data_IF_802022273502
#
_entry.id   IF_802022273502
#
_cell.length_a   1.000
_cell.length_b   1.000
_cell.length_c   1.000
_cell.angle_alpha   90.00
_cell.angle_beta   90.00
_cell.angle_gamma   90.00
#
_symmetry.space_group_name_H-M   'P 1'
#
loop_
_entity.id
_entity.type
_entity.pdbx_description
1 polymer ?
#
# COMPACT_ATOMS: atom_id res chain seq x y z
N UNK A 1 -14.49 -7.36 25.57
CA UNK A 1 -13.64 -6.07 25.34
C UNK A 1 -13.87 -6.43 23.73
N UNK A 2 -13.53 -4.56 23.57
CA UNK A 2 -13.65 -4.61 22.35
C UNK A 2 -12.40 -4.90 21.61
N UNK A 3 -12.37 -5.09 20.21
CA UNK A 3 -11.65 -5.59 19.44
C UNK A 3 -10.88 -4.41 18.67
N UNK A 4 -9.63 -4.56 18.71
CA UNK A 4 -8.41 -3.63 17.64
C UNK A 4 -8.21 -3.80 16.99
N UNK A 5 -8.75 -3.59 15.46
CA UNK A 5 -8.42 -4.10 14.19
C UNK A 5 -8.23 -2.67 13.61
N UNK A 6 -6.57 -3.17 12.54
CA UNK A 6 -5.97 -2.06 11.95
C UNK A 6 -6.32 -2.82 10.28
N UNK A 7 -7.10 -1.64 9.64
CA UNK A 7 -6.98 -1.44 8.55
C UNK A 7 -5.19 -1.24 7.72
N UNK A 8 -4.31 -1.79 7.22
CA UNK A 8 -3.23 -1.26 6.64
C UNK A 8 -3.15 -0.74 5.17
N UNK A 9 -2.84 0.25 4.53
CA UNK A 9 -3.33 0.09 2.91
C UNK A 9 -2.05 1.21 3.06
N UNK A 10 -1.08 0.92 1.99
CA UNK A 10 0.06 1.38 0.97
C UNK A 10 -0.71 3.31 -0.14
N UNK A 11 -0.30 3.83 0.64
CA UNK A 11 -0.68 5.32 -0.53
C UNK A 11 0.04 5.18 -1.82
N UNK A 12 -0.78 5.14 -2.71
CA UNK A 12 -0.27 5.08 -4.25
C UNK A 12 1.27 4.18 -4.33
N UNK A 13 0.75 2.70 -3.80
CA UNK A 13 1.71 1.75 -3.47
C UNK A 13 2.63 1.37 -5.14
N UNK A 14 1.92 1.48 -5.87
CA UNK A 14 3.13 1.13 -7.56
C UNK A 14 3.61 2.56 -7.80
N UNK A 15 3.40 3.45 -7.56
CA UNK A 15 4.02 5.39 -7.82
C UNK A 15 5.38 5.08 -6.92
N UNK A 16 4.94 4.76 -5.58
CA UNK A 16 5.70 4.68 -4.41
C UNK A 16 6.68 3.63 -4.32
N UNK A 17 6.41 2.51 -4.84
CA UNK A 17 7.33 1.25 -5.10
C UNK A 17 8.38 1.72 -6.46
N UNK A 18 7.85 2.30 -7.50
CA UNK A 18 8.90 2.37 -8.69
C UNK A 18 10.04 3.87 -8.71
N UNK A 19 9.56 4.90 -7.31
CA UNK A 19 10.13 5.88 -7.04
C UNK A 19 10.92 5.59 -6.19
N UNK A 20 11.20 3.98 -5.25
CA UNK A 20 12.64 3.81 -4.95
C UNK A 20 14.05 3.76 -5.83
N UNK A 21 13.65 3.55 -7.06
CA UNK A 21 15.04 3.63 -7.80
C UNK A 21 15.02 4.85 -8.95
N UNK A 22 14.15 5.86 -8.17
CA UNK A 22 13.90 6.30 -9.35
C UNK A 22 14.42 7.88 -8.36
N UNK A 23 14.94 8.10 -7.38
CA UNK A 23 14.76 9.39 -6.57
C UNK A 23 14.87 10.78 -6.91
N UNK A 24 14.92 11.05 -8.63
CA UNK A 24 14.94 11.77 -9.12
C UNK A 24 13.76 12.78 -9.69
N UNK A 25 12.54 11.37 -9.25
CA UNK A 25 11.39 11.69 -10.07
C UNK A 25 10.32 11.83 -8.93
N UNK A 26 10.88 11.75 -7.80
CA UNK A 26 9.89 11.93 -6.21
C UNK A 26 8.96 13.28 -6.39
N UNK A 27 9.66 14.40 -6.77
CA UNK A 27 8.69 15.51 -7.09
C UNK A 27 8.25 16.03 -8.65
N UNK A 28 8.02 14.91 -9.09
CA UNK A 28 7.85 15.06 -10.63
C UNK A 28 6.41 14.69 -10.29
N UNK A 29 5.20 14.98 -11.60
CA UNK A 29 4.21 14.00 -11.34
C UNK A 29 4.74 12.70 -12.22
N UNK A 30 4.02 11.66 -11.83
CA UNK A 30 4.71 10.47 -11.83
C UNK A 30 3.37 9.33 -12.01
N UNK A 31 2.72 8.33 -13.03
CA UNK A 31 2.12 7.85 -12.93
C UNK A 31 2.54 6.33 -13.55
N UNK A 32 1.46 5.66 -13.24
CA UNK A 32 1.90 4.09 -13.32
C UNK A 32 1.19 3.36 -14.22
N UNK A 33 1.35 2.94 -15.12
CA UNK A 33 0.77 1.99 -16.06
C UNK A 33 0.88 0.77 -16.94
N UNK A 34 0.58 0.30 -17.53
CA UNK A 34 1.01 -0.95 -18.26
C UNK A 34 1.92 -0.91 -19.16
N UNK A 35 2.08 -0.57 -20.63
CA UNK A 35 2.64 -0.13 -21.86
C UNK A 35 2.13 2.11 -21.97
N UNK A 36 3.02 2.03 -21.61
CA UNK A 36 2.95 3.98 -21.90
C UNK A 36 2.82 4.41 -23.15
N UNK A 37 3.40 3.69 -24.49
CA UNK A 37 2.91 3.73 -25.52
C UNK A 37 2.03 3.64 -25.93
N UNK A 38 0.93 3.08 -25.02
CA UNK A 38 -0.36 2.86 -25.44
C UNK A 38 -1.82 3.69 -24.87
N UNK A 39 -1.51 4.56 -25.60
CA UNK A 39 -2.89 5.67 -25.42
C UNK A 39 -4.42 5.30 -24.63
N UNK A 40 -4.58 4.11 -24.63
CA UNK A 40 -5.94 3.55 -24.56
C UNK A 40 -5.96 2.74 -23.26
N UNK A 41 -4.14 2.75 -22.85
CA UNK A 41 -3.72 2.12 -21.64
C UNK A 41 -4.33 2.60 -20.37
N UNK A 42 -4.68 2.27 -19.12
CA UNK A 42 -5.05 3.23 -17.84
C UNK A 42 -3.91 3.32 -16.92
N UNK A 43 -4.29 4.27 -16.40
CA UNK A 43 -3.45 4.72 -14.93
C UNK A 43 -3.87 3.76 -13.55
N UNK A 44 -2.46 3.35 -13.15
CA UNK A 44 -3.05 1.81 -12.32
C UNK A 44 -2.59 2.69 -10.83
N UNK A 45 -1.61 3.74 -10.95
CA UNK A 45 -1.48 3.97 -9.92
C UNK A 45 -0.69 5.46 -9.91
N UNK A 46 -0.60 6.55 -9.04
CA UNK A 46 -0.42 8.23 -9.44
C UNK A 46 0.94 8.22 -8.33
N UNK A 47 1.22 9.28 -7.94
CA UNK A 47 2.33 9.63 -6.85
C UNK A 47 0.87 10.95 -6.48
N UNK A 48 1.20 12.04 -5.82
CA UNK A 48 0.60 13.12 -4.92
C UNK A 48 1.08 14.24 -5.86
N UNK A 49 1.93 14.38 -6.57
CA UNK A 49 2.44 15.83 -7.47
C UNK A 49 1.40 15.09 -8.78
N UNK A 50 0.93 14.10 -8.75
CA UNK A 50 0.21 13.98 -10.50
C UNK A 50 -1.39 13.76 -9.71
N UNK A 51 -1.60 13.88 -8.93
CA UNK A 51 -2.94 13.86 -8.26
C UNK A 51 -3.13 15.33 -8.15
N UNK A 52 -2.16 16.26 -7.66
CA UNK A 52 -2.71 17.73 -7.64
C UNK A 52 -3.50 18.26 -9.12
N UNK A 53 -2.48 17.77 -9.84
CA UNK A 53 -3.57 18.20 -11.62
C UNK A 53 -4.40 17.08 -11.87
N UNK A 54 -5.02 16.55 -10.90
CA UNK A 54 -6.66 15.85 -11.45
C UNK A 54 -6.45 14.17 -11.88
N UNK A 55 -4.84 14.03 -12.02
CA UNK A 55 -5.29 12.37 -12.41
C UNK A 55 -5.75 11.55 -11.69
N UNK A 56 -6.47 11.01 -12.31
CA UNK A 56 -7.25 9.51 -11.27
C UNK A 56 -6.56 8.12 -11.64
N UNK A 57 -6.82 7.14 -10.84
CA UNK A 57 -7.02 5.98 -11.17
C UNK A 57 -7.62 5.38 -12.05
N UNK A 58 -7.53 4.46 -13.26
CA UNK A 58 -8.29 3.58 -14.18
C UNK A 58 -8.57 5.11 -15.05
N UNK A 59 -8.53 6.01 -15.38
CA UNK A 59 -8.43 6.51 -16.66
C UNK A 59 -7.67 6.51 -17.51
N UNK A 60 -7.77 6.59 -18.70
CA UNK A 60 -6.81 6.47 -19.92
C UNK A 60 -5.66 7.09 -19.96
N UNK A 61 -4.22 6.71 -20.37
CA UNK A 61 -2.72 7.66 -20.53
C UNK A 61 -3.51 8.79 -21.15
N UNK A 62 -3.84 8.72 -22.61
CA UNK A 62 -4.35 9.96 -22.93
C UNK A 62 -5.25 11.34 -22.19
N UNK A 63 -6.06 10.50 -21.34
CA UNK A 63 -6.86 11.81 -20.35
C UNK A 63 -5.92 12.63 -19.59
N UNK A 64 -4.96 11.46 -18.86
CA UNK A 64 -4.07 11.95 -18.09
C UNK A 64 -3.11 12.67 -18.18
N UNK A 65 -2.61 12.74 -19.22
CA UNK A 65 -1.40 13.45 -20.03
C UNK A 65 -2.26 15.27 -20.79
N UNK A 66 -3.47 14.75 -20.90
CA UNK A 66 -4.16 16.25 -21.09
C UNK A 66 -4.20 16.88 -20.08
N UNK A 67 -4.68 16.51 -18.65
CA UNK A 67 -4.74 16.84 -17.33
C UNK A 67 -3.40 17.75 -16.96
N UNK A 68 -2.21 16.79 -17.59
CA UNK A 68 -0.85 16.85 -16.44
C UNK A 68 0.06 16.68 -17.51
N UNK A 69 0.38 17.76 -18.41
CA UNK A 69 1.22 18.05 -19.85
C UNK A 69 2.73 17.56 -19.52
N UNK A 70 3.10 17.06 -18.61
CA UNK A 70 4.59 17.24 -17.85
C UNK A 70 4.60 15.58 -17.41
N UNK A 71 3.24 14.59 -17.33
CA UNK A 71 3.45 13.66 -16.39
C UNK A 71 3.87 12.47 -17.36
N UNK A 72 4.56 11.52 -15.96
CA UNK A 72 5.82 10.96 -16.25
C UNK A 72 5.13 9.14 -16.34
N UNK A 73 5.27 8.56 -17.57
CA UNK A 73 4.66 7.60 -17.55
C UNK A 73 5.77 6.20 -17.03
N UNK A 74 5.32 5.43 -15.88
CA UNK A 74 6.69 4.35 -15.62
C UNK A 74 5.53 3.38 -16.06
N UNK A 75 6.24 2.09 -16.47
CA UNK A 75 5.92 0.74 -16.50
C UNK A 75 5.38 0.23 -15.56
N UNK A 76 4.38 -0.94 -15.24
CA UNK A 76 4.27 -1.58 -14.22
C UNK A 76 5.61 -2.47 -13.75
N UNK A 77 6.45 -2.87 -12.66
CA UNK A 77 7.21 -3.86 -12.41
C UNK A 77 6.35 -5.01 -11.40
N UNK A 78 5.38 -5.59 -12.01
CA UNK A 78 4.20 -6.55 -10.88
C UNK A 78 5.60 -7.90 -9.83
N UNK A 79 6.12 -7.70 -10.32
CA UNK A 79 7.19 -8.52 -9.45
C UNK A 79 7.96 -7.79 -8.54
N UNK A 80 8.16 -6.55 -8.42
CA UNK A 80 8.54 -5.72 -7.36
C UNK A 80 7.88 -5.58 -6.15
N UNK A 81 6.48 -5.12 -7.11
CA UNK A 81 5.47 -5.14 -5.89
C UNK A 81 5.39 -5.92 -5.16
N UNK A 82 5.33 -7.26 -5.58
CA UNK A 82 5.32 -8.84 -4.90
C UNK A 82 5.69 -8.93 -3.83
N UNK A 83 7.05 -8.83 -4.18
CA UNK A 83 8.38 -9.05 -3.13
C UNK A 83 7.89 -7.54 -2.18
N UNK A 84 7.48 -6.00 -2.34
CA UNK A 84 7.78 -5.06 -1.63
C UNK A 84 5.93 -5.93 -0.57
N UNK A 85 5.45 -5.88 -0.93
CA UNK A 85 4.28 -6.48 -0.31
C UNK A 85 4.14 -7.84 0.74
N UNK A 86 5.08 -8.53 0.20
CA UNK A 86 5.63 -9.82 1.43
C UNK A 86 6.24 -8.91 2.08
N UNK A 87 7.43 -8.19 2.36
CA UNK A 87 8.21 -7.87 3.31
C UNK A 87 7.38 -6.79 4.15
N UNK A 88 6.17 -6.10 3.79
CA UNK A 88 5.61 -5.44 4.15
C UNK A 88 4.53 -6.45 5.30
N UNK A 89 4.21 -7.29 4.58
CA UNK A 89 3.36 -8.28 5.52
C UNK A 89 4.33 -9.19 6.35
N UNK A 90 5.67 -9.31 6.51
CA UNK A 90 6.31 -10.19 7.16
C UNK A 90 6.58 -9.15 8.26
N UNK A 91 6.51 -7.57 7.83
CA UNK A 91 6.39 -6.65 9.07
C UNK A 91 5.38 -6.59 10.17
N UNK A 92 4.19 -6.89 9.98
CA UNK A 92 3.00 -7.12 10.14
C UNK A 92 2.59 -8.13 10.88
N UNK A 93 3.33 -9.79 11.00
CA UNK A 93 4.09 -10.88 11.57
C UNK A 93 4.54 -10.48 12.81
N UNK A 94 5.14 -9.63 13.05
CA UNK A 94 5.87 -8.96 14.17
C UNK A 94 4.92 -8.68 15.04
N UNK A 95 4.08 -8.11 14.82
CA UNK A 95 2.99 -7.29 16.17
C UNK A 95 1.84 -8.00 16.21
N UNK A 96 1.46 -9.03 15.33
CA UNK A 96 0.42 -10.08 15.44
C UNK A 96 0.42 -11.63 14.70
N UNK A 97 0.05 -12.53 15.10
CA UNK A 97 -0.17 -13.60 14.50
C UNK A 97 -1.27 -13.64 13.21
N UNK A 98 -2.51 -12.23 13.55
CA UNK A 98 -3.68 -12.26 13.32
C UNK A 98 -3.60 -11.36 11.90
N UNK A 99 -2.75 -11.32 10.76
CA UNK A 99 -2.78 -10.93 9.52
C UNK A 99 -3.57 -11.47 8.83
N UNK A 100 -4.58 -10.56 7.91
CA UNK A 100 -4.98 -11.50 6.59
C UNK A 100 -4.69 -10.33 5.67
N UNK A 101 -4.13 -10.40 5.02
CA UNK A 101 -3.66 -9.71 3.64
C UNK A 101 -4.91 -10.01 2.49
N UNK A 102 -5.01 -8.70 2.43
CA UNK A 102 -6.23 -8.63 1.59
C UNK A 102 -6.25 -8.13 0.27
N UNK A 103 -5.04 -7.41 -0.59
CA UNK A 103 -4.87 -7.32 -1.49
C UNK A 103 -3.61 -6.75 -1.42
N UNK A 104 -2.83 -6.79 -2.14
CA UNK A 104 -1.58 -6.46 -2.90
C UNK A 104 -0.87 -5.48 -1.93
N UNK A 105 -1.35 -4.28 -1.48
CA UNK A 105 -0.63 -3.70 -0.80
C UNK A 105 -1.61 -3.18 0.66
N UNK A 106 -2.78 -3.94 0.92
CA UNK A 106 -3.84 -3.30 2.49
C UNK A 106 -3.86 -4.74 2.97
N UNK A 107 -3.80 -4.84 3.69
CA UNK A 107 -3.85 -6.32 5.56
C UNK A 107 -4.92 -5.31 6.18
N UNK A 108 -5.26 -7.01 6.81
CA UNK A 108 -6.47 -6.47 8.45
C UNK A 108 -5.70 -7.31 9.46
N UNK A 109 -5.01 -6.42 10.18
CA UNK A 109 -4.21 -7.03 11.61
C UNK A 109 -5.20 -6.33 13.08
N UNK A 110 -5.37 -8.03 13.42
CA UNK A 110 -6.43 -7.86 15.15
C UNK A 110 -5.12 -8.07 16.28
N UNK A 111 -5.36 -6.55 16.49
CA UNK A 111 -4.07 -6.36 17.61
C UNK A 111 -4.60 -6.39 19.02
N UNK A 112 -5.93 -7.16 19.01
CA UNK A 112 -6.25 -6.92 20.10
C UNK A 112 -5.48 -7.65 21.37
N UNK A 113 -4.88 -9.08 20.48
CA UNK A 113 -3.86 -9.82 22.09
C UNK A 113 -2.68 -9.00 22.01
N UNK A 114 -2.23 -8.23 21.07
CA UNK A 114 -0.85 -7.93 21.38
C UNK A 114 -0.76 -6.29 22.16
N UNK A 115 -2.02 -5.64 21.93
CA UNK A 115 -1.49 -4.51 23.01
C UNK A 115 -1.26 -4.79 24.15
N UNK A 116 -1.57 -5.86 25.53
CA UNK A 116 -1.44 -5.81 26.94
C UNK A 116 0.21 -6.18 26.84
N UNK A 117 0.94 -7.35 25.39
CA UNK A 117 2.22 -7.81 25.16
C UNK A 117 3.40 -6.44 25.19
N UNK A 118 2.82 -5.26 23.97
CA UNK A 118 3.44 -3.93 23.36
C UNK A 118 3.11 -3.57 24.61
N UNK A 119 2.47 -3.28 25.82
CA UNK A 119 2.06 -2.10 26.82
C UNK A 119 1.48 -0.87 26.01
N UNK A 120 1.29 -0.56 24.67
CA UNK A 120 0.55 0.13 24.14
C UNK A 120 -0.83 0.54 24.09
N UNK A 121 -1.12 1.65 23.37
CA UNK A 121 -2.77 1.55 22.83
C UNK A 121 -2.51 1.32 21.22
N UNK A 122 -4.08 1.14 20.83
CA UNK A 122 -3.55 0.83 19.50
C UNK A 122 -3.19 2.12 18.53
N UNK A 123 -3.23 3.00 19.13
CA UNK A 123 -2.97 4.21 18.27
C UNK A 123 -1.09 4.62 18.41
N UNK A 124 -0.47 4.35 19.59
CA UNK A 124 0.85 3.93 19.70
C UNK A 124 1.02 2.70 18.82
N UNK A 125 0.58 1.60 18.87
CA UNK A 125 1.06 0.69 18.02
C UNK A 125 0.77 0.70 16.48
N UNK A 126 -0.21 1.56 15.95
CA UNK A 126 -0.27 1.89 14.86
C UNK A 126 0.83 2.88 14.03
N UNK A 127 1.32 3.61 14.82
CA UNK A 127 2.29 4.03 14.93
C UNK A 127 3.50 3.88 14.52
N UNK A 128 4.13 2.68 15.83
CA UNK A 128 5.02 2.11 15.18
C UNK A 128 5.06 1.16 14.43
N UNK A 129 4.02 0.77 13.80
CA UNK A 129 3.61 -0.01 12.80
C UNK A 129 4.02 0.27 11.37
N UNK A 130 3.47 1.63 11.58
CA UNK A 130 3.98 2.35 10.53
C UNK A 130 4.78 3.09 9.88
N UNK A 131 5.75 3.22 11.31
CA UNK A 131 7.21 4.09 11.51
C UNK A 131 8.34 2.26 10.36
N UNK A 132 7.87 1.35 11.16
CA UNK A 132 8.41 0.02 11.03
C UNK A 132 8.87 -0.32 9.55
N UNK A 133 7.59 -0.23 9.12
CA UNK A 133 7.10 -0.47 7.22
C UNK A 133 7.93 0.63 6.85
N UNK A 134 7.60 2.25 6.80
CA UNK A 134 8.38 3.35 6.35
C UNK A 134 9.95 2.84 6.37
N UNK A 135 10.24 2.35 7.62
CA UNK A 135 11.95 2.23 7.56
C UNK A 135 12.90 0.95 6.98
N UNK A 136 11.87 0.26 6.77
CA UNK A 136 11.94 -0.89 5.85
C UNK A 136 12.35 -1.49 4.75
N UNK A 137 11.06 -0.78 3.89
CA UNK A 137 10.93 -0.56 2.84
C UNK A 137 11.31 0.67 2.02
N UNK A 138 11.07 1.98 2.76
CA UNK A 138 11.43 3.33 1.92
C UNK A 138 10.05 3.73 1.34
N UNK A 139 9.36 2.84 1.43
CA UNK A 139 7.75 3.48 1.06
C UNK A 139 7.32 4.82 1.63
N UNK A 140 7.31 6.06 0.92
CA UNK A 140 6.15 6.92 2.25
C UNK A 140 4.03 6.32 2.27
N UNK A 141 4.53 6.18 3.61
CA UNK A 141 3.22 6.43 4.25
C UNK A 141 2.48 5.27 3.72
N UNK A 142 2.75 3.78 4.40
CA UNK A 142 1.51 2.72 5.24
C UNK A 142 0.89 3.49 6.23
N UNK A 143 -0.30 3.83 5.40
CA UNK A 143 -1.72 4.12 6.35
C UNK A 143 -2.19 2.81 7.25
N UNK A 144 -2.32 2.87 8.44
CA UNK A 144 -2.93 2.00 9.60
C UNK A 144 -4.15 2.82 10.13
N UNK A 145 -5.14 2.37 9.83
CA UNK A 145 -6.52 3.01 10.32
C UNK A 145 -6.80 2.26 11.54
N UNK A 146 -7.50 2.84 12.60
CA UNK A 146 -7.94 1.82 13.60
C UNK A 146 -9.37 2.03 13.08
N UNK A 147 -10.20 0.70 12.59
CA UNK A 147 -11.65 0.34 12.73
C UNK A 147 -12.16 0.11 13.92
N UNK A 148 -13.20 1.12 14.29
CA UNK A 148 -13.80 0.68 15.83
C UNK A 148 -15.38 -0.32 15.25
N UNK A 149 -15.14 -1.49 15.46
CA UNK A 149 -16.48 -2.54 15.71
C UNK A 149 -16.45 -2.61 13.90
N UNK A 150 -16.58 -3.07 13.10
CA UNK A 150 -17.19 -4.13 12.14
C UNK A 150 -16.79 -5.78 12.61
N UNK A 151 -17.87 -6.78 12.93
CA UNK A 151 -17.83 -7.77 12.83
C UNK A 151 -17.06 -8.52 12.09
N UNK A 152 -15.84 -9.11 11.81
CA UNK A 152 -15.05 -9.70 10.25
C UNK A 152 -16.22 -10.61 9.81
N UNK A 153 -16.59 -10.48 8.84
CA UNK A 153 -17.22 -11.46 8.60
C UNK A 153 -15.91 -12.97 8.69
N UNK A 154 -15.79 -14.33 9.11
CA UNK A 154 -15.66 -15.62 8.85
C UNK A 154 -14.10 -14.76 8.73
N UNK A 155 -13.19 -14.96 9.27
CA UNK A 155 -11.41 -15.31 9.12
C UNK A 155 -11.78 -16.82 9.13
N UNK A 156 -11.14 -16.51 7.54
CA UNK A 156 -10.42 -18.23 6.83
C UNK A 156 -9.10 -18.45 8.56
N UNK A 157 -9.52 -19.21 9.22
CA UNK A 157 -8.53 -19.74 9.58
C UNK A 157 -7.12 -20.33 9.00
N UNK A 158 -6.22 -19.61 9.05
CA UNK A 158 -4.89 -20.58 8.47
C UNK A 158 -5.36 -21.19 6.87
N UNK A 159 -5.34 -20.51 5.78
CA UNK A 159 -4.61 -21.03 4.47
C UNK A 159 -2.90 -20.16 4.39
N UNK A 160 -2.11 -21.18 4.44
CA UNK A 160 -0.60 -20.60 3.75
C UNK A 160 -1.17 -20.08 2.12
N UNK A 161 -0.80 -18.86 2.07
CA UNK A 161 -0.81 -17.88 0.86
C UNK A 161 -0.08 -18.50 0.14
N UNK A 162 0.13 -19.67 -0.83
CA UNK A 162 0.89 -19.95 -1.60
C UNK A 162 1.01 -18.91 -2.77
N UNK A 163 1.93 -17.77 -2.71
CA UNK A 163 1.95 -17.26 -3.67
C UNK A 163 2.97 -17.84 -5.01
N UNK A 164 2.82 -17.24 -5.85
CA UNK A 164 3.19 -18.52 -7.07
C UNK A 164 5.09 -17.88 -7.17
N UNK A 165 5.40 -18.67 -7.24
CA UNK A 165 7.05 -18.53 -7.08
C UNK A 165 7.05 -17.62 -8.55
#
# INVERSE_FOLDING_TARGET
MDRTIFHCDCNSFYASAELLSRPDLRDKPVAVCGNPENRHGIILAKNEAAKAFGVVTAETIGRAQGKCPGLILLPAHHELYARLSRQINAIYCRYTDQVEPFSIDESWLDVTGSLPYFKKTGQELADELRAAAVSYTHLRYPLCRRYPHRSPGRYVQNAPWDWPD
#
